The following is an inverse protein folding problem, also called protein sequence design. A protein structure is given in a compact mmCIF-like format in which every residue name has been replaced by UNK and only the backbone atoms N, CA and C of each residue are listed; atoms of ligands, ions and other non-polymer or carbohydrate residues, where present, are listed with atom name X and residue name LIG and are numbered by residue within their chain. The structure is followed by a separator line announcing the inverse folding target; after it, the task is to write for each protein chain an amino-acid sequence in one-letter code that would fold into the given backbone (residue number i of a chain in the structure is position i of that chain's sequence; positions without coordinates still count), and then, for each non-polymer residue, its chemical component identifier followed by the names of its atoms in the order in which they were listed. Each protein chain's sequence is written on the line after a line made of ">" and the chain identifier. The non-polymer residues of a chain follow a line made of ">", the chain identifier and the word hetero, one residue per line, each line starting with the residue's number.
data_IF_125295542820
#
_entry.id   IF_125295542820
#
_cell.length_a   1.000
_cell.length_b   1.000
_cell.length_c   1.000
_cell.angle_alpha   90.00
_cell.angle_beta   90.00
_cell.angle_gamma   90.00
#
_symmetry.space_group_name_H-M   'P 1'
#
loop_
_entity.id
_entity.type
_entity.pdbx_description
1 polymer ?
#
# COMPACT_ATOMS: atom_id res chain seq x y z
N UNK A 1 16.08 -7.90 -5.85
CA UNK A 1 15.88 -9.29 -6.87
C UNK A 1 15.05 -9.97 -8.04
N UNK A 2 15.33 -10.24 -8.48
CA UNK A 2 14.75 -10.55 -9.66
C UNK A 2 13.42 -11.22 -9.22
N UNK A 3 12.06 -10.73 -9.50
CA UNK A 3 10.79 -11.24 -9.49
C UNK A 3 10.20 -11.82 -10.73
N UNK A 4 10.40 -13.48 -10.36
CA UNK A 4 9.66 -14.05 -11.55
C UNK A 4 8.49 -14.92 -11.09
N UNK A 5 7.28 -14.56 -12.20
CA UNK A 5 5.70 -14.76 -12.31
C UNK A 5 5.93 -16.07 -12.72
N UNK A 6 5.09 -16.82 -11.72
CA UNK A 6 4.86 -18.34 -12.09
C UNK A 6 3.79 -18.24 -13.38
N UNK A 7 4.41 -19.21 -14.47
CA UNK A 7 4.16 -19.52 -15.95
C UNK A 7 2.48 -20.24 -15.40
N UNK A 8 1.17 -20.42 -16.43
CA UNK A 8 0.46 -21.51 -15.65
C UNK A 8 0.76 -22.45 -16.60
N UNK A 9 1.40 -23.00 -17.40
CA UNK A 9 1.80 -23.79 -18.11
C UNK A 9 2.70 -24.47 -18.02
N UNK A 10 3.09 -24.61 -16.92
CA UNK A 10 4.32 -24.97 -16.19
C UNK A 10 4.31 -25.57 -15.05
N UNK A 11 4.04 -26.34 -14.85
CA UNK A 11 4.32 -26.87 -12.91
C UNK A 11 5.35 -25.53 -11.84
N UNK A 12 4.61 -26.04 -10.77
CA UNK A 12 5.55 -25.07 -10.04
C UNK A 12 7.12 -25.29 -9.53
N UNK A 13 7.07 -26.65 -9.51
CA UNK A 13 8.87 -27.49 -9.08
C UNK A 13 9.72 -27.27 -10.45
N UNK A 14 8.77 -26.64 -11.37
CA UNK A 14 9.41 -27.00 -12.93
C UNK A 14 10.58 -25.41 -12.70
N UNK A 15 9.63 -24.71 -12.19
CA UNK A 15 10.63 -23.19 -12.05
C UNK A 15 11.84 -22.98 -11.29
N UNK A 16 12.18 -22.02 -11.49
CA UNK A 16 14.19 -21.67 -10.41
C UNK A 16 13.61 -21.24 -9.63
N UNK A 17 12.72 -21.95 -8.52
CA UNK A 17 12.81 -21.56 -7.27
C UNK A 17 13.82 -21.55 -6.31
N UNK A 18 14.12 -20.68 -5.30
CA UNK A 18 14.46 -20.00 -4.10
C UNK A 18 14.82 -21.73 -3.36
N UNK A 19 16.53 -22.54 -3.53
CA UNK A 19 17.36 -23.42 -3.11
C UNK A 19 17.37 -23.40 -1.89
N UNK A 20 16.42 -22.55 -0.96
CA UNK A 20 16.93 -22.43 0.62
C UNK A 20 15.68 -23.29 1.05
N UNK A 21 16.37 -24.03 2.39
CA UNK A 21 15.48 -24.78 3.53
C UNK A 21 14.03 -24.37 3.93
N UNK A 22 13.21 -25.14 3.54
CA UNK A 22 11.87 -24.79 3.78
C UNK A 22 10.67 -24.37 2.74
N UNK A 23 9.52 -23.55 3.23
CA UNK A 23 8.68 -23.30 2.56
C UNK A 23 8.96 -22.40 1.87
N UNK A 24 8.40 -22.34 0.05
CA UNK A 24 8.78 -21.74 -0.62
C UNK A 24 7.41 -20.43 -0.66
N UNK A 25 8.37 -19.64 0.00
CA UNK A 25 7.60 -18.24 -0.71
C UNK A 25 6.63 -17.22 -1.47
N UNK A 26 5.16 -17.45 -1.70
CA UNK A 26 4.59 -17.10 -3.11
C UNK A 26 4.09 -15.61 -2.76
N UNK A 27 4.14 -14.40 -3.60
CA UNK A 27 3.56 -13.65 -3.23
C UNK A 27 2.11 -13.65 -4.67
N UNK A 28 0.79 -13.39 -3.75
CA UNK A 28 -0.12 -12.91 -4.73
C UNK A 28 0.26 -11.36 -4.81
N UNK A 29 0.13 -10.87 -6.50
CA UNK A 29 0.23 -9.52 -6.85
C UNK A 29 -0.42 -9.60 -8.02
N UNK A 30 -1.15 -7.70 -8.26
CA UNK A 30 -1.16 -8.00 -9.73
C UNK A 30 -0.74 -7.56 -10.33
N UNK A 31 -0.68 -8.47 -11.71
CA UNK A 31 0.32 -8.05 -13.00
C UNK A 31 -0.10 -7.38 -13.70
N UNK A 32 -1.13 -7.38 -14.21
CA UNK A 32 -2.28 -6.57 -15.19
C UNK A 32 -2.83 -5.62 -14.34
N UNK A 33 -2.98 -4.26 -15.18
CA UNK A 33 -3.57 -2.84 -14.52
C UNK A 33 -4.74 -2.78 -15.87
N UNK A 34 -5.84 -2.09 -15.19
CA UNK A 34 -6.74 -1.90 -16.22
C UNK A 34 -6.68 -0.07 -16.08
N UNK A 35 -7.71 0.53 -17.18
CA UNK A 35 -7.72 1.74 -17.07
C UNK A 35 -8.06 2.30 -16.22
N UNK A 36 -9.53 1.78 -15.34
CA UNK A 36 -9.85 2.36 -14.51
C UNK A 36 -10.07 1.16 -13.44
N UNK A 37 -10.66 1.26 -12.18
CA UNK A 37 -10.72 0.25 -10.95
C UNK A 37 -12.94 0.16 -10.80
N UNK A 38 -13.30 1.33 -11.56
CA UNK A 38 -14.74 1.42 -11.83
C UNK A 38 -15.22 -0.19 -12.74
N UNK A 39 -14.04 -0.75 -13.53
CA UNK A 39 -14.95 -1.74 -14.02
C UNK A 39 -14.52 -3.19 -13.48
N UNK A 40 -13.92 -3.33 -12.11
CA UNK A 40 -13.72 -4.38 -11.37
C UNK A 40 -15.36 -4.39 -10.70
N UNK A 41 -15.95 -5.70 -11.45
CA UNK A 41 -16.71 -5.86 -10.67
C UNK A 41 -16.79 -6.43 -9.21
N UNK A 42 -15.85 -7.31 -8.76
CA UNK A 42 -15.78 -8.06 -7.46
C UNK A 42 -14.71 -7.23 -6.47
N UNK A 43 -15.68 -6.73 -5.74
CA UNK A 43 -14.97 -6.25 -4.53
C UNK A 43 -14.26 -6.57 -3.95
N UNK A 44 -13.65 -8.30 -3.82
CA UNK A 44 -12.42 -8.60 -3.71
C UNK A 44 -10.78 -8.27 -4.36
N UNK A 45 -11.25 -8.03 -5.55
CA UNK A 45 -10.72 -7.80 -6.61
C UNK A 45 -10.25 -6.21 -6.63
N UNK A 46 -10.79 -5.34 -6.28
CA UNK A 46 -10.68 -3.51 -6.03
C UNK A 46 -9.87 -3.87 -4.34
N UNK A 47 -10.03 -4.61 -3.35
CA UNK A 47 -9.22 -4.64 -1.73
C UNK A 47 -8.08 -5.19 -2.77
N UNK A 48 -7.63 -6.35 -3.87
CA UNK A 48 -6.32 -6.98 -4.07
C UNK A 48 -5.56 -6.05 -4.78
N UNK A 49 -5.88 -4.81 -5.85
CA UNK A 49 -5.78 -3.36 -6.62
C UNK A 49 -5.21 -2.79 -5.40
N UNK A 50 -5.96 -2.45 -4.53
CA UNK A 50 -5.53 -1.36 -3.50
C UNK A 50 -4.26 -1.96 -2.48
N UNK A 51 -4.37 -3.37 -1.73
CA UNK A 51 -3.21 -3.23 -1.36
C UNK A 51 -1.80 -3.60 -2.26
N UNK A 52 -2.01 -3.85 -3.34
CA UNK A 52 -0.94 -4.06 -4.68
C UNK A 52 -0.12 -2.84 -4.39
N UNK A 53 -1.38 -1.67 -5.01
CA UNK A 53 -1.00 -0.42 -4.89
C UNK A 53 -0.16 0.09 -3.76
N UNK A 54 -0.65 -0.03 -2.62
CA UNK A 54 -0.14 0.22 -1.66
C UNK A 54 0.90 -0.42 -1.19
N UNK A 55 1.50 -1.42 -1.48
CA UNK A 55 2.83 -2.48 -1.45
C UNK A 55 3.89 -2.09 -2.24
N UNK A 56 3.93 -1.27 -3.56
CA UNK A 56 4.10 -1.00 -4.39
C UNK A 56 4.38 0.47 -4.33
N UNK A 57 3.92 1.23 -3.83
CA UNK A 57 4.16 2.85 -3.35
C UNK A 57 5.30 2.83 -1.94
N UNK A 58 4.63 1.43 -1.07
CA UNK A 58 5.76 1.45 0.09
C UNK A 58 6.94 1.64 -0.33
N UNK A 59 7.27 0.06 -1.16
CA UNK A 59 8.25 -0.01 -1.67
C UNK A 59 9.05 0.39 -2.60
N UNK A 60 8.56 1.64 -2.78
CA UNK A 60 8.98 2.82 -4.02
C UNK A 60 9.21 2.21 -5.59
N UNK A 61 8.22 1.21 -5.64
CA UNK A 61 8.18 0.85 -7.40
C UNK A 61 7.30 1.91 -8.03
N UNK A 62 5.98 2.53 -6.85
CA UNK A 62 5.36 3.07 -7.99
C UNK A 62 6.16 4.77 -7.25
N UNK A 63 6.60 5.49 -7.91
CA UNK A 63 6.95 6.64 -7.69
C UNK A 63 5.68 7.99 -7.70
N UNK A 64 5.57 9.03 -6.53
CA UNK A 64 4.54 9.93 -6.38
C UNK A 64 5.77 10.86 -5.87
N UNK A 65 4.99 12.48 -5.83
CA UNK A 65 5.43 13.12 -5.36
C UNK A 65 4.76 13.47 -3.82
N UNK A 66 5.89 14.00 -2.87
CA UNK A 66 5.38 13.79 -1.28
C UNK A 66 3.88 14.21 -1.04
N UNK A 67 3.44 15.17 -1.25
CA UNK A 67 2.56 15.49 -1.61
C UNK A 67 1.19 14.65 -1.55
N UNK A 68 1.32 13.53 -2.97
CA UNK A 68 0.48 12.67 -3.36
C UNK A 68 0.27 11.31 -1.84
N UNK A 69 1.62 11.32 -1.38
CA UNK A 69 2.28 10.40 -0.78
C UNK A 69 1.76 10.76 0.87
N UNK A 70 1.07 11.67 1.17
CA UNK A 70 1.15 11.98 2.50
C UNK A 70 -0.76 11.96 2.39
N UNK A 71 -1.47 12.32 1.08
CA UNK A 71 -2.57 11.81 0.43
C UNK A 71 -3.08 10.33 0.80
N UNK A 72 -2.18 9.54 0.04
CA UNK A 72 -2.21 8.21 0.14
C UNK A 72 -2.09 7.48 1.78
N UNK A 73 -0.78 7.93 2.59
CA UNK A 73 -0.65 7.25 3.95
C UNK A 73 -1.88 8.07 4.82
N UNK A 74 -2.75 8.89 4.40
CA UNK A 74 -4.31 9.27 4.58
C UNK A 74 -5.08 7.98 4.68
N UNK A 75 -5.35 7.86 3.58
CA UNK A 75 -6.32 6.80 3.11
C UNK A 75 -5.58 5.81 2.85
N UNK A 76 -4.56 5.27 4.21
CA UNK A 76 -3.86 4.04 4.62
C UNK A 76 -4.79 3.79 5.53
N UNK A 77 -4.82 4.96 6.64
CA UNK A 77 -5.06 5.29 8.23
C UNK A 77 -6.74 4.92 7.97
N UNK A 78 -7.54 6.14 6.97
CA UNK A 78 -8.92 5.45 7.20
C UNK A 78 -9.35 4.20 6.76
N UNK A 79 -8.37 3.41 5.72
CA UNK A 79 -8.66 2.03 5.53
C UNK A 79 -8.62 1.29 6.62
N UNK A 80 -7.74 1.20 7.29
CA UNK A 80 -6.85 0.20 8.31
C UNK A 80 -7.93 0.71 9.94
N UNK A 81 -7.82 2.13 10.21
CA UNK A 81 -8.15 2.42 11.44
C UNK A 81 -9.85 3.00 11.87
N UNK A 82 -10.20 3.28 10.65
CA UNK A 82 -11.85 4.27 10.73
C UNK A 82 -11.17 5.65 10.53
N UNK A 83 -11.93 6.62 11.08
CA UNK A 83 -12.06 7.59 11.40
C UNK A 83 -10.72 7.81 12.36
N UNK A 84 -10.18 9.37 12.32
CA UNK A 84 -9.57 10.52 13.19
C UNK A 84 -10.05 10.23 14.52
N UNK A 85 -9.30 10.11 15.72
CA UNK A 85 -9.58 9.90 17.52
C UNK A 85 -8.93 11.00 17.70
N UNK A 86 -7.57 10.90 17.13
CA UNK A 86 -5.95 11.83 18.14
C UNK A 86 -4.87 11.30 17.55
N UNK A 87 -4.05 12.92 17.55
CA UNK A 87 -2.76 12.64 16.97
C UNK A 87 -2.02 11.32 17.67
N UNK A 88 -1.86 11.00 18.71
CA UNK A 88 -0.69 10.27 19.29
C UNK A 88 -1.35 8.95 18.83
N UNK A 89 -2.68 8.83 18.49
CA UNK A 89 -3.07 7.38 18.15
C UNK A 89 -3.01 7.69 16.45
N UNK A 90 -2.79 8.39 15.59
CA UNK A 90 -2.58 8.46 14.47
C UNK A 90 -1.33 8.36 14.13
N UNK A 91 -0.43 8.86 14.73
CA UNK A 91 0.96 8.58 14.75
C UNK A 91 1.51 6.93 15.18
N UNK A 92 0.94 6.49 16.10
CA UNK A 92 1.34 5.43 16.55
C UNK A 92 0.94 4.73 15.63
N UNK A 93 -0.37 4.50 14.55
CA UNK A 93 -0.74 3.31 13.93
C UNK A 93 0.43 4.11 12.45
N UNK A 94 0.47 5.54 12.14
CA UNK A 94 1.52 5.29 11.23
C UNK A 94 3.19 4.11 11.37
N UNK A 95 3.58 4.37 12.46
CA UNK A 95 4.47 3.21 12.71
C UNK A 95 4.69 2.00 12.14
N UNK A 96 3.35 1.52 12.47
CA UNK A 96 3.10 -0.06 11.84
C UNK A 96 2.60 -0.49 10.65
N UNK A 97 2.23 0.81 9.98
CA UNK A 97 1.37 0.54 9.03
C UNK A 97 2.48 0.79 7.67
N UNK A 98 2.33 0.41 6.23
CA UNK A 98 3.29 0.76 5.17
C UNK A 98 2.93 1.93 4.39
N UNK A 99 2.97 2.92 5.21
CA UNK A 99 2.72 4.55 4.76
C UNK A 99 3.37 5.05 4.13
N UNK A 100 4.32 4.81 4.17
CA UNK A 100 5.88 5.98 3.53
C UNK A 100 6.91 5.19 2.63
N UNK A 101 7.45 5.32 1.44
CA UNK A 101 8.61 4.81 0.67
C UNK A 101 9.47 5.70 1.76
N UNK A 102 10.51 4.61 1.77
CA UNK A 102 11.69 5.27 2.42
C UNK A 102 12.41 6.66 1.82
N UNK A 103 12.52 6.70 0.30
CA UNK A 103 12.51 7.92 -0.88
C UNK A 103 11.97 9.33 0.64
N UNK A 104 10.47 9.45 0.22
CA UNK A 104 10.34 10.30 1.27
C UNK A 104 10.32 10.57 2.51
N UNK A 105 10.81 9.56 2.95
CA UNK A 105 11.44 10.05 4.21
C UNK A 105 12.73 10.82 4.37
N UNK A 106 13.61 10.39 3.56
CA UNK A 106 14.57 11.11 3.20
C UNK A 106 14.67 12.83 2.55
N UNK A 107 13.53 12.79 2.15
CA UNK A 107 13.39 14.80 1.43
C UNK A 107 12.89 15.58 2.00
N UNK A 108 12.72 14.83 3.31
CA UNK A 108 11.89 15.48 4.78
C UNK A 108 12.82 16.02 6.02
N UNK A 109 12.46 16.92 6.49
CA UNK A 109 13.36 17.04 7.50
C UNK A 109 13.04 16.63 8.84
N UNK A 110 12.04 15.83 9.02
CA UNK A 110 11.97 15.05 10.05
C UNK A 110 10.64 13.35 9.58
N UNK A 111 10.60 12.57 10.38
CA UNK A 111 8.83 11.86 10.21
C UNK A 111 7.99 12.42 10.99
N UNK A 112 8.56 13.44 11.94
CA UNK A 112 7.18 14.13 12.59
C UNK A 112 6.36 15.52 12.00
N UNK A 113 7.21 15.90 10.65
CA UNK A 113 6.98 16.23 9.84
C UNK A 113 6.24 15.55 8.84
N UNK A 114 6.44 14.40 8.67
CA UNK A 114 5.31 13.56 7.03
C UNK A 114 4.23 12.96 8.10
N UNK A 115 4.71 12.69 9.25
CA UNK A 115 3.10 12.19 10.10
C UNK A 115 2.27 13.51 10.51
N UNK A 116 2.81 14.94 10.70
CA UNK A 116 1.63 15.61 10.58
C UNK A 116 1.04 15.91 9.12
N UNK A 117 1.86 16.30 8.70
CA UNK A 117 1.44 16.21 6.75
C UNK A 117 0.05 15.26 6.69
N UNK A 118 0.15 13.60 7.09
CA UNK A 118 -0.61 12.87 7.00
C UNK A 118 -1.89 13.02 7.32
N UNK A 119 -1.39 13.65 8.91
CA UNK A 119 -2.55 13.93 9.90
C UNK A 119 -3.92 15.06 9.44
N UNK A 120 -2.79 15.86 8.48
CA UNK A 120 -4.04 17.54 8.03
C UNK A 120 -4.85 16.86 6.98
N UNK A 121 -4.14 15.95 6.46
CA UNK A 121 -5.12 15.36 5.23
C UNK A 121 -6.17 14.16 5.84
N UNK A 122 -6.29 13.25 6.76
CA UNK A 122 -6.25 12.40 7.92
C UNK A 122 -7.85 12.86 8.36
N UNK A 123 -7.94 14.19 8.92
CA UNK A 123 -9.21 15.16 9.20
C UNK A 123 -9.82 15.56 8.28
N UNK A 124 -9.47 15.58 6.95
CA UNK A 124 -10.43 16.36 6.22
C UNK A 124 -10.99 15.35 5.65
N UNK A 125 -10.64 13.79 5.34
CA UNK A 125 -10.98 12.39 5.18
C UNK A 125 -12.07 11.74 5.77
N UNK A 126 -12.83 12.69 7.11
CA UNK A 126 -13.59 11.87 8.19
C UNK A 126 -14.79 11.69 7.33
N UNK A 127 -15.07 10.37 8.24
CA UNK A 127 -16.77 9.98 7.51
C UNK A 127 -16.57 9.50 6.29
N UNK A 128 -15.41 9.37 5.67
CA UNK A 128 -15.15 8.10 4.24
C UNK A 128 -15.30 6.59 4.76
N UNK A 129 -16.05 5.73 4.45
CA UNK A 129 -16.26 4.27 4.25
C UNK A 129 -14.82 3.44 4.29
N UNK A 130 -14.38 2.61 4.75
CA UNK A 130 -13.37 1.56 3.81
C UNK A 130 -13.34 1.72 2.77
N UNK A 131 -14.59 1.30 2.43
CA UNK A 131 -14.97 0.70 1.11
C UNK A 131 -14.90 1.82 -0.13
N UNK A 132 -14.61 3.34 0.72
CA UNK A 132 -14.57 4.46 -0.05
C UNK A 132 -13.31 4.58 -0.30
N UNK A 133 -12.31 4.35 0.66
CA UNK A 133 -11.03 4.63 1.00
C UNK A 133 -9.63 3.95 0.31
N UNK A 134 -10.67 2.66 -0.45
CA UNK A 134 -9.73 1.56 -0.85
C UNK A 134 -9.93 1.83 -2.92
N UNK A 135 -10.77 2.80 -3.13
CA UNK A 135 -11.28 3.54 -4.62
C UNK A 135 -10.16 4.90 -4.80
#
# INVERSE_FOLDING_TARGET
>A
GQQNWLQLDHRVLDHDLPKKPGATVLHFAVRFYIESISFLKDKTTVELFFLNAKSCVHKGQIEADSETIFKLAALVLQEAKGDYASDENARKDLKTLPAFPTKTLQEHPSLAYCEDRVIEHYLKIKGLTRGQAVV
#
